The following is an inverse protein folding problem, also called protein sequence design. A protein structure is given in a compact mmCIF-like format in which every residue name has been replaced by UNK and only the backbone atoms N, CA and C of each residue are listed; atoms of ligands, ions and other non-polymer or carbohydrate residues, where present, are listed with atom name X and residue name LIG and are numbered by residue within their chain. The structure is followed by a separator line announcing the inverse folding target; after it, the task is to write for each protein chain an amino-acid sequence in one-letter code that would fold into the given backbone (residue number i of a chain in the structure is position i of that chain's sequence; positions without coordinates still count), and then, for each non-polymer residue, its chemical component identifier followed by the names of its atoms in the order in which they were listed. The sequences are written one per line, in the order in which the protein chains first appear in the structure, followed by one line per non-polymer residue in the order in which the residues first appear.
data_IF_125716644814
#
_entry.id   IF_125716644814
#
_cell.length_a   1.000
_cell.length_b   1.000
_cell.length_c   1.000
_cell.angle_alpha   90.00
_cell.angle_beta   90.00
_cell.angle_gamma   90.00
#
_symmetry.space_group_name_H-M   'P 1'
#
loop_
_entity.id
_entity.type
_entity.pdbx_description
1 polymer ?
#
# COMPACT_ATOMS: atom_id res chain seq x y z
N UNK A 1 -19.06 -4.31 10.81
CA UNK A 1 -17.45 -3.90 10.53
C UNK A 1 -17.47 -2.49 10.14
N UNK A 2 -16.38 -1.19 10.81
CA UNK A 2 -16.13 0.06 10.19
C UNK A 2 -14.77 0.43 10.19
N UNK A 3 -14.12 -0.79 10.17
CA UNK A 3 -12.60 -0.55 10.64
C UNK A 3 -12.14 -0.49 8.74
N UNK A 4 -11.06 0.09 8.46
CA UNK A 4 -10.41 0.04 7.61
C UNK A 4 -8.80 0.03 7.29
N UNK A 5 -8.30 -1.30 6.87
CA UNK A 5 -7.46 -2.16 6.90
C UNK A 5 -6.30 -1.49 5.88
N UNK A 6 -5.35 -1.26 6.40
CA UNK A 6 -3.72 -0.51 5.47
C UNK A 6 -2.83 -1.48 5.51
N UNK A 7 -2.40 -2.23 4.21
CA UNK A 7 -1.28 -3.20 3.85
C UNK A 7 -0.19 -2.81 3.35
N UNK A 8 1.15 -2.61 4.30
CA UNK A 8 2.53 -2.23 3.54
C UNK A 8 2.88 -3.98 3.57
N UNK A 9 3.67 -4.14 2.34
CA UNK A 9 4.31 -5.78 2.04
C UNK A 9 5.73 -5.74 1.49
N UNK A 10 6.52 -6.41 1.86
CA UNK A 10 7.61 -6.75 0.70
C UNK A 10 7.14 -7.71 -0.27
N UNK A 11 8.19 -7.64 -1.39
CA UNK A 11 7.75 -8.19 -2.27
C UNK A 11 7.89 -9.97 -2.30
N UNK A 12 6.88 -10.98 -2.60
CA UNK A 12 6.69 -12.19 -2.17
C UNK A 12 6.46 -12.76 -0.80
N UNK A 13 6.31 -11.71 -0.13
CA UNK A 13 5.80 -11.79 1.52
C UNK A 13 3.81 -12.45 1.17
N UNK A 14 3.41 -12.56 0.29
CA UNK A 14 2.08 -12.85 0.44
C UNK A 14 0.91 -11.73 0.97
N UNK A 15 1.55 -10.67 0.69
CA UNK A 15 0.50 -9.75 1.57
C UNK A 15 -0.65 -9.21 0.87
N UNK A 16 -0.54 -9.39 -0.90
CA UNK A 16 -1.29 -8.66 -1.29
C UNK A 16 -2.84 -10.02 -1.26
N UNK A 17 -2.19 -10.88 -1.57
CA UNK A 17 -3.07 -12.25 -1.37
C UNK A 17 -3.96 -12.52 -0.11
N UNK A 18 -3.20 -12.12 1.37
CA UNK A 18 -3.46 -12.10 2.77
C UNK A 18 -4.74 -11.22 2.74
N UNK A 19 -4.19 -9.90 1.92
CA UNK A 19 -5.19 -8.39 1.74
C UNK A 19 -6.17 -9.05 1.12
N UNK A 20 -6.43 -9.56 0.15
CA UNK A 20 -7.48 -10.49 -0.69
C UNK A 20 -8.48 -11.34 0.39
N UNK A 21 -7.50 -12.36 0.77
CA UNK A 21 -8.27 -13.47 2.06
C UNK A 21 -8.80 -12.55 3.23
N UNK A 22 -8.55 -11.68 3.84
CA UNK A 22 -9.01 -10.95 4.62
C UNK A 22 -10.26 -10.12 4.04
N UNK A 23 -10.04 -9.38 3.09
CA UNK A 23 -11.59 -8.81 2.54
C UNK A 23 -12.55 -9.55 2.34
N UNK A 24 -12.29 -10.73 1.74
CA UNK A 24 -13.47 -11.52 1.27
C UNK A 24 -14.03 -12.28 2.64
N UNK A 25 -13.01 -12.61 3.95
CA UNK A 25 -13.57 -13.07 5.14
C UNK A 25 -14.77 -11.92 5.56
N UNK A 26 -14.46 -10.51 5.87
CA UNK A 26 -15.22 -9.26 6.07
C UNK A 26 -16.31 -9.35 4.93
N UNK A 27 -16.53 -9.78 4.03
CA UNK A 27 -17.03 -9.22 2.74
C UNK A 27 -17.01 -7.62 2.39
N UNK A 28 -16.00 -7.28 2.37
CA UNK A 28 -15.11 -5.77 1.93
C UNK A 28 -14.51 -6.20 0.89
N UNK A 29 -14.55 -4.73 0.28
CA UNK A 29 -13.74 -4.84 -0.60
C UNK A 29 -12.22 -4.40 -0.50
N UNK A 30 -11.35 -5.43 -1.83
CA UNK A 30 -9.87 -5.08 -1.35
C UNK A 30 -9.69 -4.30 -2.62
N UNK A 31 -8.62 -3.28 -2.55
CA UNK A 31 -8.04 -2.78 -3.68
C UNK A 31 -6.93 -2.38 -3.49
N UNK A 32 -5.56 -3.27 -5.05
CA UNK A 32 -4.78 -3.28 -5.16
C UNK A 32 -4.62 -2.40 -6.20
N UNK A 33 -4.54 -3.06 -7.65
CA UNK A 33 -4.92 -2.58 -9.22
C UNK A 33 -6.00 -2.07 -9.49
N UNK A 34 -7.03 -2.09 -8.83
CA UNK A 34 -8.51 -1.53 -8.51
C UNK A 34 -8.02 -0.33 -8.50
N UNK A 35 -7.58 0.55 -7.63
CA UNK A 35 -7.21 1.46 -7.17
C UNK A 35 -6.62 2.28 -8.25
N UNK A 36 -5.76 1.84 -9.05
CA UNK A 36 -4.98 2.80 -10.29
C UNK A 36 -5.94 3.08 -11.10
N UNK A 37 -6.95 2.35 -11.45
CA UNK A 37 -7.79 2.33 -12.50
C UNK A 37 -8.81 3.37 -12.29
N UNK A 38 -9.05 3.44 -10.59
CA UNK A 38 -9.96 4.36 -10.38
C UNK A 38 -9.00 5.81 -9.89
N UNK A 39 -7.92 5.46 -9.55
CA UNK A 39 -7.52 6.88 -9.98
C UNK A 39 -7.39 7.40 -10.99
N UNK A 40 -7.00 6.87 -11.99
CA UNK A 40 -6.94 7.26 -13.62
C UNK A 40 -8.21 7.57 -14.18
N UNK A 41 -9.21 7.22 -13.84
CA UNK A 41 -10.91 7.78 -13.92
C UNK A 41 -10.95 8.66 -13.41
N UNK A 42 -10.84 9.08 -12.13
CA UNK A 42 -10.78 10.47 -11.50
C UNK A 42 -10.17 11.57 -11.77
N UNK A 43 -8.95 11.05 -11.57
CA UNK A 43 -7.28 12.42 -12.26
C UNK A 43 -7.48 13.10 -13.99
N UNK A 44 -8.20 11.80 -14.51
CA UNK A 44 -8.44 12.26 -16.31
C UNK A 44 -7.32 11.62 -16.77
N UNK A 45 -5.60 11.26 -16.21
CA UNK A 45 -5.00 11.17 -16.57
C UNK A 45 -5.15 8.95 -17.06
N UNK A 46 -4.83 8.97 -17.72
CA UNK A 46 -4.56 7.52 -18.69
C UNK A 46 -3.70 6.60 -18.11
N UNK A 47 -4.40 5.33 -17.74
CA UNK A 47 -4.41 4.31 -16.72
C UNK A 47 -2.80 3.84 -17.21
N UNK A 48 -2.17 4.04 -17.81
CA UNK A 48 -0.70 3.28 -18.39
C UNK A 48 -0.04 4.47 -17.68
N UNK A 49 -0.55 5.72 -17.96
CA UNK A 49 0.71 6.47 -17.01
C UNK A 49 0.38 6.38 -15.54
N UNK A 50 -0.66 6.31 -15.09
CA UNK A 50 -0.58 5.48 -13.37
C UNK A 50 0.07 4.18 -13.24
N UNK A 51 0.18 3.38 -13.80
CA UNK A 51 0.30 2.28 -13.32
C UNK A 51 2.20 2.04 -13.82
N UNK A 52 2.65 2.96 -15.29
CA UNK A 52 4.17 3.39 -14.74
C UNK A 52 4.68 4.10 -14.02
N UNK A 53 4.19 5.09 -13.10
CA UNK A 53 4.87 5.67 -12.26
C UNK A 53 4.24 5.27 -10.43
N UNK A 54 3.61 4.22 -10.65
CA UNK A 54 3.32 3.40 -9.71
C UNK A 54 4.36 2.96 -8.83
N UNK A 55 3.83 3.65 -7.21
CA UNK A 55 5.28 3.08 -6.33
C UNK A 55 6.27 3.18 -6.68
N UNK A 56 7.00 4.49 -7.75
CA UNK A 56 8.34 5.05 -8.06
C UNK A 56 8.69 6.16 -7.44
N UNK A 57 9.11 6.66 -6.96
CA UNK A 57 9.72 8.09 -6.38
C UNK A 57 10.44 8.71 -7.24
N UNK A 58 10.63 10.20 -7.24
CA UNK A 58 11.15 11.44 -8.32
C UNK A 58 12.08 11.39 -7.52
N UNK A 59 13.32 11.79 -8.25
CA UNK A 59 14.13 12.31 -7.65
C UNK A 59 14.45 14.02 -7.14
N UNK A 60 13.49 14.74 -7.32
CA UNK A 60 12.86 15.65 -7.25
C UNK A 60 12.79 16.41 -5.40
N UNK A 61 13.68 17.21 -5.42
CA UNK A 61 13.63 18.16 -3.66
C UNK A 61 12.72 19.39 -3.51
N UNK A 62 11.22 18.77 -4.25
CA UNK A 62 10.32 19.57 -4.30
C UNK A 62 8.84 19.12 -3.24
N UNK A 63 9.59 18.46 -2.34
CA UNK A 63 8.34 17.52 -1.50
C UNK A 63 7.64 18.33 -0.77
N UNK A 64 8.89 19.34 0.25
CA UNK A 64 7.68 20.35 0.98
C UNK A 64 7.00 21.40 0.32
N UNK A 65 7.13 21.61 -1.01
CA UNK A 65 6.42 22.93 -1.88
C UNK A 65 5.06 21.56 -1.98
N UNK A 66 4.77 20.21 -2.33
CA UNK A 66 3.67 19.52 -2.74
C UNK A 66 2.78 19.21 -1.40
N UNK A 67 3.25 19.39 -0.08
CA UNK A 67 2.79 19.47 1.09
C UNK A 67 1.99 20.80 1.70
N UNK A 68 3.00 21.64 1.36
CA UNK A 68 2.36 23.61 1.64
C UNK A 68 1.55 23.47 0.31
N UNK A 69 1.14 22.94 -0.73
CA UNK A 69 0.43 23.43 -1.88
C UNK A 69 -1.11 22.55 -1.39
N UNK A 70 -0.81 21.75 -1.26
CA UNK A 70 -2.38 20.66 -0.67
C UNK A 70 -3.00 21.64 0.74
N UNK A 71 -2.36 21.85 1.69
CA UNK A 71 -2.40 22.98 2.31
C UNK A 71 -3.62 23.85 2.06
N UNK A 72 -2.91 24.77 1.00
CA UNK A 72 -3.27 26.03 0.45
C UNK A 72 -4.51 26.28 -0.49
N UNK A 73 -5.26 25.02 -0.98
CA UNK A 73 -5.99 24.42 -2.14
C UNK A 73 -5.37 24.41 -3.06
N UNK A 74 -6.07 24.00 -4.48
CA UNK A 74 -5.16 24.06 -5.76
C UNK A 74 -5.59 24.61 -6.19
N UNK A 75 -3.92 25.84 -6.60
CA UNK A 75 -4.06 26.80 -7.45
C UNK A 75 -3.72 26.35 -8.79
N UNK A 76 -4.21 26.58 -9.78
CA UNK A 76 -3.76 26.00 -11.28
C UNK A 76 -2.88 25.99 -11.78
N UNK A 77 -2.06 27.10 -11.45
CA UNK A 77 -0.46 27.37 -11.83
C UNK A 77 0.53 26.87 -11.61
N UNK A 78 0.80 26.24 -9.92
CA UNK A 78 1.84 25.72 -9.60
C UNK A 78 1.30 24.16 -9.80
N UNK A 79 0.09 23.67 -9.75
CA UNK A 79 0.01 21.93 -10.87
C UNK A 79 0.59 21.81 -12.29
N UNK A 80 0.56 22.60 -12.94
CA UNK A 80 0.78 22.21 -14.53
C UNK A 80 2.62 22.11 -14.04
N UNK A 81 3.20 22.59 -13.56
CA UNK A 81 5.17 22.33 -13.64
C UNK A 81 5.50 21.23 -13.02
N UNK A 82 4.48 20.79 -11.93
CA UNK A 82 4.53 19.43 -11.37
C UNK A 82 5.17 18.58 -11.98
N UNK A 83 6.13 17.24 -11.69
CA UNK A 83 6.75 16.25 -11.38
C UNK A 83 5.19 15.26 -12.08
N UNK A 84 5.78 14.71 -13.04
CA UNK A 84 4.10 13.83 -13.42
C UNK A 84 4.20 12.08 -12.29
N UNK A 85 4.96 12.14 -11.75
CA UNK A 85 5.07 11.40 -10.66
C UNK A 85 4.46 11.67 -8.82
N UNK A 86 4.51 13.24 -9.10
CA UNK A 86 3.85 13.84 -7.86
C UNK A 86 2.17 14.19 -8.33
N UNK A 87 1.93 14.03 -9.54
CA UNK A 87 0.90 14.27 -9.89
C UNK A 87 -0.46 13.01 -9.59
N UNK A 88 0.88 11.83 -10.20
CA UNK A 88 0.37 10.61 -9.91
C UNK A 88 -0.11 10.20 -8.57
N UNK A 89 1.11 10.46 -7.61
CA UNK A 89 0.79 9.97 -6.00
C UNK A 89 0.15 10.93 -5.51
N UNK A 90 -0.67 12.32 -5.78
CA UNK A 90 -1.54 13.27 -5.57
C UNK A 90 -3.04 12.52 -5.62
N UNK A 91 -3.61 12.25 -6.99
CA UNK A 91 -4.31 11.22 -7.59
C UNK A 91 -4.66 9.84 -6.80
N UNK A 92 -3.69 9.25 -6.16
CA UNK A 92 -3.88 8.15 -5.77
C UNK A 92 -4.25 8.23 -4.25
N UNK A 93 -3.56 9.06 -3.57
CA UNK A 93 -3.75 10.17 -2.39
C UNK A 93 -5.64 10.24 -2.33
N UNK A 94 -6.11 11.17 -3.03
CA UNK A 94 -6.95 11.42 -3.18
C UNK A 94 -8.06 10.55 -3.16
N UNK A 95 -7.68 9.25 -4.26
CA UNK A 95 -8.68 8.25 -4.26
C UNK A 95 -8.86 7.38 -3.23
N UNK A 96 -7.37 7.13 -2.21
CA UNK A 96 -7.93 6.64 -1.08
C UNK A 96 -8.66 6.77 -0.35
N UNK A 97 -8.55 8.58 0.42
CA UNK A 97 -9.37 9.05 0.98
C UNK A 97 -10.95 8.99 0.23
N UNK A 98 -11.09 8.96 -0.72
CA UNK A 98 -12.45 8.79 -1.35
C UNK A 98 -13.16 7.33 -1.56
N UNK A 99 -12.19 6.42 -1.26
CA UNK A 99 -12.81 4.80 -0.98
C UNK A 99 -12.72 5.15 0.78
N UNK A 100 -12.55 5.13 1.38
CA UNK A 100 -12.27 5.15 2.64
C UNK A 100 -13.40 5.80 3.32
N UNK A 101 -13.78 7.05 2.39
CA UNK A 101 -15.19 7.41 2.98
C UNK A 101 -16.44 6.82 2.58
N UNK A 102 -16.26 5.61 1.54
CA UNK A 102 -17.34 4.79 1.14
C UNK A 102 -17.65 3.83 2.04
N UNK A 103 -16.65 3.55 3.41
CA UNK A 103 -16.92 2.61 4.00
C UNK A 103 -15.64 1.77 4.37
N UNK A 104 -15.54 0.61 5.03
CA UNK A 104 -14.52 -0.26 5.51
C UNK A 104 -14.11 -1.21 4.29
N UNK A 105 -12.57 -1.39 4.17
CA UNK A 105 -11.84 -1.88 3.22
C UNK A 105 -10.52 -2.59 3.62
N UNK A 106 -10.04 -2.87 2.31
CA UNK A 106 -8.59 -3.31 2.60
C UNK A 106 -7.89 -2.19 1.49
N UNK A 107 -6.70 -1.54 1.99
CA UNK A 107 -6.07 -0.90 0.93
C UNK A 107 -4.65 -1.38 0.74
N UNK A 108 -3.94 -1.88 -0.33
CA UNK A 108 -2.81 -2.74 -0.04
C UNK A 108 -1.59 -1.55 -1.04
N UNK A 109 -0.85 -0.83 -0.12
CA UNK A 109 0.44 -0.17 -0.47
C UNK A 109 -0.36 1.37 -0.72
N UNK A 110 0.72 2.08 -1.55
CA UNK A 110 0.37 3.42 -2.05
C UNK A 110 0.05 4.51 -1.35
N UNK A 111 1.05 4.04 0.17
CA UNK A 111 1.14 4.94 1.71
C UNK A 111 -0.09 4.96 1.81
N UNK A 112 -0.81 4.20 1.86
CA UNK A 112 -2.90 4.13 1.95
C UNK A 112 -2.56 4.76 3.81
N UNK A 113 -1.90 3.91 4.44
CA UNK A 113 -1.81 4.52 5.91
C UNK A 113 -0.94 6.20 6.09
N UNK A 114 -0.40 6.45 5.63
CA UNK A 114 0.05 7.99 5.35
C UNK A 114 -1.79 8.81 4.87
N UNK A 115 -1.81 8.22 3.66
CA UNK A 115 -3.49 9.10 3.09
C UNK A 115 -4.19 9.04 4.33
N UNK A 116 -4.14 8.21 5.38
CA UNK A 116 -5.94 7.62 5.84
C UNK A 116 -4.90 8.35 7.43
N UNK A 117 -3.97 8.87 7.75
CA UNK A 117 -3.43 8.94 9.06
C UNK A 117 -4.39 10.13 9.86
N UNK A 118 -6.07 10.55 9.39
CA UNK A 118 -6.57 11.40 10.13
C UNK A 118 -7.55 10.54 10.38
N UNK A 119 -7.54 9.51 9.99
CA UNK A 119 -8.81 8.51 10.16
C UNK A 119 -8.91 8.28 11.54
N UNK A 120 -9.72 8.13 12.01
CA UNK A 120 -9.92 7.25 13.33
C UNK A 120 -9.77 5.93 13.16
N UNK A 121 -10.71 5.23 12.62
CA UNK A 121 -10.54 4.09 12.01
C UNK A 121 -10.03 3.01 10.91
N UNK A 122 -8.38 3.38 11.09
CA UNK A 122 -8.00 2.65 10.44
C UNK A 122 -6.39 2.01 11.28
N UNK A 123 -6.45 0.56 10.67
CA UNK A 123 -5.26 -0.36 11.03
C UNK A 123 -4.33 -0.56 10.06
N UNK A 124 -3.25 -0.24 10.55
CA UNK A 124 -1.85 -0.09 9.31
C UNK A 124 -1.35 -1.57 9.94
N UNK A 125 -1.27 -2.12 8.55
CA UNK A 125 -0.59 -3.35 8.64
C UNK A 125 0.96 -3.49 7.99
N UNK A 126 1.67 -4.20 8.35
CA UNK A 126 3.27 -4.63 7.39
C UNK A 126 2.96 -6.40 6.97
N UNK A 127 3.06 -6.72 6.05
CA UNK A 127 3.48 -7.63 6.05
C UNK A 127 4.73 -8.64 5.33
N UNK A 128 5.54 -9.03 6.04
CA UNK A 128 6.75 -9.78 5.52
C UNK A 128 7.24 -11.02 5.40
N UNK A 129 8.30 -11.55 5.24
CA UNK A 129 8.23 -13.03 5.00
C UNK A 129 9.78 -13.05 4.90
N UNK A 130 9.90 -14.68 5.55
CA UNK A 130 11.18 -15.27 5.36
C UNK A 130 11.95 -15.17 3.76
N UNK A 131 13.28 -14.80 3.60
CA UNK A 131 13.92 -14.81 2.39
C UNK A 131 13.38 -16.16 1.31
N UNK A 132 13.83 -17.40 1.97
CA UNK A 132 13.45 -18.57 1.05
C UNK A 132 11.77 -18.65 0.90
N UNK A 133 10.70 -18.54 1.69
CA UNK A 133 9.72 -18.81 1.19
C UNK A 133 9.43 -17.24 0.19
N UNK A 134 10.07 -16.36 0.69
CA UNK A 134 9.61 -15.16 -1.07
C UNK A 134 10.16 -15.40 -1.80
N UNK A 135 11.44 -16.21 -2.25
CA UNK A 135 12.07 -16.60 -3.35
C UNK A 135 11.38 -18.17 -4.29
N UNK A 136 10.58 -18.97 -3.40
CA UNK A 136 10.08 -20.22 -3.51
C UNK A 136 8.45 -19.48 -4.11
N UNK A 137 7.85 -18.30 -3.35
CA UNK A 137 6.36 -18.05 -4.39
C UNK A 137 6.53 -16.97 -5.61
N UNK A 138 7.72 -16.48 -5.09
CA UNK A 138 8.29 -15.27 -6.61
C UNK A 138 8.18 -16.30 -8.01
N UNK A 139 8.94 -17.43 -7.47
CA UNK A 139 9.33 -19.01 -8.67
C UNK A 139 7.56 -19.44 -9.19
N UNK A 140 7.43 -19.91 -8.25
CA UNK A 140 5.92 -20.28 -8.13
C UNK A 140 4.93 -19.36 -9.34
N UNK A 141 5.11 -17.91 -9.17
CA UNK A 141 4.11 -16.70 -9.51
C UNK A 141 4.71 -16.48 -10.74
N UNK A 142 6.21 -16.63 -11.07
CA UNK A 142 6.87 -15.92 -12.50
C UNK A 142 7.37 -16.95 -13.21
N UNK A 143 6.48 -17.53 -14.66
CA UNK A 143 7.52 -18.93 -15.07
C UNK A 143 8.86 -17.99 -15.79
N UNK A 144 8.98 -16.90 -15.79
CA UNK A 144 10.14 -16.34 -16.40
C UNK A 144 11.22 -16.27 -15.52
N UNK A 145 11.01 -16.80 -14.25
CA UNK A 145 12.16 -16.43 -13.01
C UNK A 145 12.28 -17.93 -12.68
N UNK A 146 13.71 -18.24 -13.15
CA UNK A 146 14.04 -19.61 -13.25
C UNK A 146 15.19 -20.59 -12.44
N UNK A 147 15.95 -19.02 -11.42
CA UNK A 147 16.25 -19.47 -10.69
C UNK A 147 16.51 -18.55 -9.05
N UNK A 148 16.69 -18.84 -8.29
CA UNK A 148 16.67 -17.90 -6.55
C UNK A 148 17.40 -16.96 -6.92
N UNK A 149 18.60 -16.60 -8.00
CA UNK A 149 19.20 -15.49 -8.10
C UNK A 149 18.12 -14.31 -8.95
N UNK A 150 17.93 -14.87 -9.65
CA UNK A 150 16.59 -14.09 -10.60
C UNK A 150 15.67 -13.34 -9.52
N UNK A 151 15.49 -14.45 -8.73
CA UNK A 151 14.32 -14.49 -7.34
C UNK A 151 14.47 -13.18 -6.25
N UNK A 152 15.52 -13.44 -6.19
CA UNK A 152 16.48 -12.21 -4.96
C UNK A 152 16.56 -11.35 -5.97
N UNK A 153 17.34 -10.74 -7.28
CA UNK A 153 17.41 -9.87 -7.79
C UNK A 153 15.86 -9.32 -7.83
N UNK A 154 14.94 -9.60 -8.63
CA UNK A 154 13.47 -9.13 -8.64
C UNK A 154 13.51 -8.53 -7.20
N UNK A 155 13.32 -9.20 -6.11
CA UNK A 155 12.46 -9.30 -4.71
C UNK A 155 13.62 -7.71 -4.00
N UNK A 156 14.70 -7.68 -4.48
CA UNK A 156 15.54 -6.78 -3.56
C UNK A 156 14.91 -5.29 -4.46
N UNK A 157 15.49 -5.37 -5.72
CA UNK A 157 14.47 -4.10 -6.76
C UNK A 157 13.23 -3.54 -6.51
N UNK A 158 12.16 -4.54 -6.27
CA UNK A 158 11.39 -4.29 -5.73
C UNK A 158 11.15 -3.31 -3.94
N UNK A 159 11.66 -3.95 -3.62
CA UNK A 159 11.31 -3.47 -2.20
C UNK A 159 12.30 -2.14 -1.92
N UNK A 160 13.38 -2.46 -2.44
CA UNK A 160 13.99 -0.91 -2.71
C UNK A 160 13.47 0.16 -3.21
N UNK A 161 12.54 -0.20 -4.63
CA UNK A 161 11.16 0.88 -5.51
C UNK A 161 9.91 1.24 -3.91
N UNK A 162 9.66 0.10 -3.58
CA UNK A 162 8.79 0.54 -2.62
C UNK A 162 8.94 1.49 -1.45
N UNK A 163 10.15 0.72 -0.52
CA UNK A 163 10.54 1.50 0.46
C UNK A 163 11.21 2.53 -0.03
N UNK A 164 11.92 3.31 -0.77
CA UNK A 164 12.01 4.37 -1.36
C UNK A 164 10.76 5.79 -1.61
N UNK A 165 9.82 5.02 -2.24
CA UNK A 165 9.19 5.77 -2.62
C UNK A 165 8.01 6.14 -1.35
N UNK A 166 7.50 5.01 -0.01
CA UNK A 166 7.25 5.01 0.86
C UNK A 166 8.08 6.60 2.00
N UNK A 167 9.40 6.24 1.81
CA UNK A 167 10.21 6.90 2.60
C UNK A 167 10.18 8.34 2.29
N UNK A 168 9.36 8.25 1.03
CA UNK A 168 9.65 9.69 0.07
C UNK A 168 8.16 10.56 0.50
N UNK A 169 7.61 9.79 0.66
CA UNK A 169 5.67 10.70 0.35
C UNK A 169 5.59 10.31 1.75
N UNK A 170 6.38 9.41 2.72
CA UNK A 170 5.32 9.70 4.46
C UNK A 170 6.74 10.33 5.16
N UNK A 171 6.10 10.35 6.05
CA UNK A 171 7.26 10.71 7.51
C UNK A 171 7.58 10.01 8.15
N UNK A 172 7.03 8.32 8.13
CA UNK A 172 7.40 7.15 8.38
C UNK A 172 8.81 6.16 7.62
N UNK A 173 9.10 5.21 8.20
CA UNK A 173 10.21 4.30 7.03
C UNK A 173 9.48 3.33 7.34
N UNK A 174 9.75 2.98 5.62
CA UNK A 174 8.96 1.06 5.61
C UNK A 174 9.53 0.16 5.83
N UNK A 175 8.91 -0.99 6.83
CA UNK A 175 8.91 -2.05 7.25
C UNK A 175 9.73 -2.28 8.40
N UNK A 176 9.68 -0.69 9.37
CA UNK A 176 9.68 -0.86 10.65
C UNK A 176 8.53 -0.56 11.15
N UNK A 177 9.18 -1.60 12.46
CA UNK A 177 7.69 -1.75 13.27
C UNK A 177 6.80 -0.92 13.58
N UNK A 178 7.83 0.17 14.59
CA UNK A 178 6.96 1.93 14.74
C UNK A 178 6.28 2.63 13.36
N UNK A 179 6.27 1.75 12.45
CA UNK A 179 5.33 2.54 11.70
C UNK A 179 4.36 2.07 10.76
N UNK A 180 3.78 1.20 12.02
CA UNK A 180 2.80 0.15 11.52
C UNK A 180 2.09 -0.44 12.83
N UNK A 181 0.65 -0.44 12.94
CA UNK A 181 -0.10 -1.15 13.99
C UNK A 181 0.26 -2.56 14.01
N UNK A 182 0.67 -3.33 13.15
CA UNK A 182 1.05 -4.39 13.45
C UNK A 182 1.87 -4.99 12.55
N UNK A 183 3.09 -5.66 12.65
CA UNK A 183 4.10 -6.23 11.74
C UNK A 183 4.04 -7.81 12.28
N UNK A 184 3.78 -8.46 10.90
CA UNK A 184 3.81 -10.06 10.68
C UNK A 184 4.23 -10.79 9.71
N UNK A 185 5.51 -11.78 10.22
CA UNK A 185 6.17 -12.78 9.12
C UNK A 185 4.99 -13.61 8.57
N UNK A 186 4.89 -13.85 7.98
CA UNK A 186 3.60 -14.80 6.99
C UNK A 186 4.19 -16.00 6.67
N UNK A 187 5.58 -15.81 6.87
CA UNK A 187 6.02 -17.55 7.42
C UNK A 187 6.24 -18.43 8.19
N UNK A 188 5.86 -17.93 9.23
CA UNK A 188 5.53 -18.39 10.00
C UNK A 188 4.19 -19.17 10.36
N UNK A 189 3.21 -18.90 10.15
CA UNK A 189 1.82 -19.10 9.59
C UNK A 189 1.38 -19.43 8.46
N UNK A 190 2.30 -19.53 7.47
CA UNK A 190 1.70 -19.34 6.14
C UNK A 190 0.57 -18.73 6.09
N UNK A 191 0.32 -18.25 4.67
CA UNK A 191 -0.87 -17.44 3.88
C UNK A 191 -2.21 -17.50 4.90
N UNK A 192 -2.66 -18.68 4.93
CA UNK A 192 -3.96 -19.01 5.68
C UNK A 192 -3.97 -18.82 7.49
N UNK A 193 -2.86 -19.05 7.97
CA UNK A 193 -2.86 -18.94 9.64
C UNK A 193 -2.68 -17.38 9.39
N UNK A 194 -1.63 -16.52 9.18
CA UNK A 194 -1.43 -15.34 9.30
C UNK A 194 -3.26 -14.33 8.91
N UNK A 195 -3.96 -15.12 7.57
CA UNK A 195 -4.99 -14.37 7.77
C UNK A 195 -6.16 -14.80 8.95
N UNK A 196 -6.39 -15.64 9.23
CA UNK A 196 -6.62 -16.10 10.50
C UNK A 196 -6.06 -15.22 11.60
N UNK A 197 -5.05 -15.36 11.68
CA UNK A 197 -4.42 -14.20 13.03
C UNK A 197 -4.77 -12.82 12.82
N UNK A 198 -4.80 -12.09 11.80
CA UNK A 198 -5.32 -10.93 11.15
C UNK A 198 -6.98 -10.54 11.00
N UNK A 199 -7.59 -11.83 11.06
CA UNK A 199 -8.97 -11.56 10.77
C UNK A 199 -9.40 -10.93 12.79
N UNK A 200 -9.03 -12.40 13.36
CA UNK A 200 -9.14 -11.87 15.04
C UNK A 200 -8.84 -10.77 15.68
N UNK A 201 -8.07 -10.42 14.54
CA UNK A 201 -7.02 -9.15 15.50
C UNK A 201 -8.03 -8.13 15.06
N UNK A 202 -8.42 -8.05 13.97
CA UNK A 202 -9.16 -6.86 13.53
C UNK A 202 -10.50 -6.87 14.34
N UNK A 203 -10.95 -8.47 14.61
CA UNK A 203 -12.29 -8.24 15.73
C UNK A 203 -12.04 -7.07 17.00
N UNK A 204 -11.35 -7.99 17.45
CA UNK A 204 -10.19 -7.55 19.07
C UNK A 204 -10.34 -6.09 18.91
N UNK A 205 -9.77 -5.71 17.87
CA UNK A 205 -9.69 -4.13 17.61
C UNK A 205 -11.18 -3.40 17.79
N UNK A 206 -11.98 -4.12 17.06
CA UNK A 206 -13.48 -3.62 16.61
C UNK A 206 -14.28 -3.45 18.10
N UNK A 207 -14.08 -4.39 18.91
CA UNK A 207 -14.23 -4.38 20.14
C UNK A 207 -14.20 -3.80 21.45
N UNK A 208 -12.75 -3.59 21.19
CA UNK A 208 -11.82 -2.36 22.24
C UNK A 208 -12.42 -1.17 21.70
N UNK A 209 -13.26 -0.39 20.79
CA UNK A 209 -13.56 1.02 20.47
C UNK A 209 -15.04 0.63 20.84
N UNK A 210 -15.67 0.24 20.71
CA UNK A 210 -16.89 0.45 21.49
C UNK A 210 -17.33 0.51 22.89
N UNK A 211 -16.41 0.34 23.59
CA UNK A 211 -16.46 0.81 25.05
C UNK A 211 -15.94 2.56 24.71
#
# INVERSE_FOLDING_TARGET
MNTIITIGRQFGSGGREIGEMVADHFGIKCYDKELLSRAAKESGFCEEMIQNHDERPTNSFLYNLVMDTYSFGYNSSSFVDMPISHKVFLAQFDTVKKIAQEGPCVIVGRCADYALSEFPNVLNLFICADEESKIKRIRERFDDITSDDKAREMMNKKDKQRQSYYNYYSSKKWGRADSYDLCINSSILGIEGTVKFITQYVEDFEQSRKV
#
